data_IF_164047097680
#
_entry.id   IF_164047097680
#
_cell.length_a   1.000
_cell.length_b   1.000
_cell.length_c   1.000
_cell.angle_alpha   90.00
_cell.angle_beta   90.00
_cell.angle_gamma   90.00
#
_symmetry.space_group_name_H-M   'P 1'
#
loop_
_entity.id
_entity.type
_entity.pdbx_description
1 polymer ?
#
# COMPACT_ATOMS: atom_id res chain seq x y z
N UNK A 1 20.67 -70.26 -57.20
CA UNK A 1 20.74 -71.12 -56.14
C UNK A 1 20.95 -70.80 -54.62
N UNK A 2 19.94 -71.02 -53.93
CA UNK A 2 19.73 -71.09 -52.52
C UNK A 2 18.88 -69.23 -52.14
N UNK A 3 17.66 -69.61 -51.49
CA UNK A 3 17.09 -69.25 -50.41
C UNK A 3 17.85 -69.21 -48.99
N UNK A 4 17.72 -68.44 -48.05
CA UNK A 4 16.53 -68.57 -47.39
C UNK A 4 16.47 -67.10 -46.24
N UNK A 5 15.09 -67.12 -46.03
CA UNK A 5 14.86 -67.18 -44.42
C UNK A 5 14.38 -65.85 -43.34
N UNK A 6 13.27 -65.19 -43.96
CA UNK A 6 12.24 -64.11 -42.81
C UNK A 6 13.03 -64.59 -40.88
N UNK A 7 13.22 -63.95 -40.37
CA UNK A 7 13.12 -63.74 -38.99
C UNK A 7 12.01 -62.22 -39.03
N UNK A 8 10.49 -62.82 -38.33
CA UNK A 8 10.35 -62.23 -37.70
C UNK A 8 10.08 -61.48 -36.26
N UNK A 9 10.88 -60.27 -36.57
CA UNK A 9 10.93 -59.77 -34.64
C UNK A 9 9.69 -58.60 -34.48
N UNK A 10 9.04 -59.22 -32.98
CA UNK A 10 8.06 -58.48 -32.46
C UNK A 10 8.71 -57.11 -31.88
N UNK A 11 7.96 -56.09 -32.58
CA UNK A 11 8.30 -55.15 -31.01
C UNK A 11 6.91 -54.72 -30.02
N UNK A 12 7.25 -54.91 -29.22
CA UNK A 12 6.25 -55.09 -27.88
C UNK A 12 6.12 -53.40 -27.77
N UNK A 13 5.43 -53.05 -28.10
CA UNK A 13 5.28 -51.15 -28.12
C UNK A 13 4.57 -51.25 -26.58
N UNK A 14 5.80 -50.28 -25.49
CA UNK A 14 5.64 -50.11 -24.23
C UNK A 14 5.19 -48.25 -24.43
N UNK A 15 3.73 -48.58 -23.92
CA UNK A 15 3.01 -47.19 -24.05
C UNK A 15 3.60 -46.99 -22.60
N UNK A 16 4.17 -45.95 -23.06
CA UNK A 16 4.26 -44.83 -21.36
C UNK A 16 3.21 -43.94 -20.89
N UNK A 17 2.50 -44.52 -19.91
CA UNK A 17 1.84 -43.29 -19.05
C UNK A 17 2.62 -42.01 -18.80
N UNK A 18 2.90 -40.95 -19.77
CA UNK A 18 2.88 -39.63 -19.32
C UNK A 18 1.77 -39.37 -18.00
N UNK A 19 2.41 -39.77 -17.10
CA UNK A 19 1.21 -38.79 -15.60
C UNK A 19 1.87 -37.59 -15.66
N UNK A 20 0.77 -36.36 -16.32
CA UNK A 20 0.80 -35.12 -16.19
C UNK A 20 0.38 -35.04 -15.04
N UNK A 21 1.36 -33.98 -14.13
CA UNK A 21 1.47 -34.15 -12.63
C UNK A 21 1.02 -32.40 -13.30
N UNK A 22 -0.68 -32.13 -12.84
CA UNK A 22 -0.86 -31.08 -12.78
C UNK A 22 -0.37 -30.54 -11.14
N UNK A 23 0.62 -29.62 -11.51
CA UNK A 23 1.04 -28.81 -10.56
C UNK A 23 -0.41 -27.64 -10.19
N UNK A 24 -0.10 -28.11 -8.13
CA UNK A 24 -1.30 -26.93 -7.69
C UNK A 24 -1.61 -25.89 -8.03
N UNK A 25 -2.58 -25.36 -8.54
CA UNK A 25 -2.38 -23.79 -8.64
C UNK A 25 -1.97 -23.06 -7.11
N UNK A 26 -0.13 -23.14 -7.02
CA UNK A 26 -0.03 -22.18 -5.90
C UNK A 26 -1.05 -21.14 -5.63
N UNK A 27 -2.03 -20.89 -5.08
CA UNK A 27 -2.34 -20.07 -4.60
C UNK A 27 -1.69 -18.91 -3.82
N UNK A 28 -1.28 -18.02 -3.85
CA UNK A 28 -0.44 -16.89 -2.86
C UNK A 28 -0.78 -17.09 -1.33
N UNK A 29 -0.11 -17.78 -0.74
CA UNK A 29 -0.38 -18.50 0.63
C UNK A 29 -1.15 -17.03 0.88
N UNK A 30 -2.01 -16.92 2.16
CA UNK A 30 -3.16 -15.73 2.95
C UNK A 30 -2.06 -15.52 4.27
N UNK A 31 -1.97 -14.58 4.89
CA UNK A 31 -1.48 -13.90 6.24
C UNK A 31 -2.79 -13.33 6.63
N UNK A 32 -2.98 -13.95 7.79
CA UNK A 32 -3.67 -13.90 8.90
C UNK A 32 -3.53 -12.88 9.66
N UNK A 33 -2.33 -12.60 10.27
CA UNK A 33 -1.80 -11.34 10.83
C UNK A 33 -1.74 -10.41 10.30
N UNK A 34 -1.66 -10.40 9.00
CA UNK A 34 -1.78 -8.94 8.31
C UNK A 34 -3.27 -8.55 7.96
N UNK A 35 -3.80 -9.95 7.82
CA UNK A 35 -5.27 -9.08 7.43
C UNK A 35 -5.95 -8.76 8.74
N UNK A 36 -5.53 -9.41 9.98
CA UNK A 36 -6.44 -8.37 11.33
C UNK A 36 -5.60 -7.65 11.42
N UNK A 37 -4.32 -6.82 11.60
CA UNK A 37 -3.64 -6.00 11.29
C UNK A 37 -3.84 -4.59 10.96
N UNK A 38 -4.42 -5.30 9.56
CA UNK A 38 -5.36 -4.18 8.48
C UNK A 38 -6.91 -3.84 9.12
N UNK A 39 -7.28 -5.23 9.66
CA UNK A 39 -9.16 -4.96 9.98
C UNK A 39 -8.68 -3.97 11.17
N UNK A 40 -8.70 -3.81 12.07
CA UNK A 40 -8.63 -3.97 13.48
C UNK A 40 -7.92 -1.71 12.95
N UNK A 41 -7.10 -1.66 12.57
CA UNK A 41 -6.68 -0.18 12.42
C UNK A 41 -7.00 0.44 11.58
N UNK A 42 -7.70 -0.34 10.07
CA UNK A 42 -8.67 0.40 9.22
C UNK A 42 -9.88 0.99 9.86
N UNK A 43 -10.56 -0.39 10.95
CA UNK A 43 -11.81 0.00 11.43
C UNK A 43 -11.22 1.44 12.34
N UNK A 44 -10.37 1.13 13.18
CA UNK A 44 -10.31 2.94 14.00
C UNK A 44 -9.79 3.53 13.41
N UNK A 45 -9.21 3.83 11.86
CA UNK A 45 -9.39 5.12 11.07
C UNK A 45 -10.51 5.84 11.03
N UNK A 46 -11.19 4.59 10.18
CA UNK A 46 -13.03 5.18 9.98
C UNK A 46 -13.80 5.59 11.56
N UNK A 47 -13.89 4.90 12.32
CA UNK A 47 -14.34 5.21 13.54
C UNK A 47 -14.08 6.84 14.36
N UNK A 48 -11.98 7.31 14.14
CA UNK A 48 -11.53 8.14 14.26
C UNK A 48 -12.12 9.38 13.33
N UNK A 49 -12.26 9.11 12.35
CA UNK A 49 -12.82 10.17 11.25
C UNK A 49 -14.28 10.64 11.51
N UNK A 50 -15.31 10.08 12.52
CA UNK A 50 -16.69 10.39 12.65
C UNK A 50 -17.18 10.98 13.99
N UNK A 51 -15.58 11.21 14.50
CA UNK A 51 -15.57 12.23 15.59
C UNK A 51 -15.86 13.74 15.24
N UNK A 52 -16.93 14.44 15.79
CA UNK A 52 -17.72 15.54 15.65
C UNK A 52 -16.67 16.63 16.37
N UNK A 53 -15.95 16.37 16.89
CA UNK A 53 -14.75 17.51 17.77
C UNK A 53 -13.78 17.50 16.17
N UNK A 54 -13.52 18.47 15.49
CA UNK A 54 -12.39 18.53 14.43
C UNK A 54 -11.21 18.59 14.70
N UNK A 55 -10.71 19.03 16.36
CA UNK A 55 -9.11 19.01 17.08
C UNK A 55 -9.17 17.20 17.28
N UNK A 56 -10.09 16.98 17.71
CA UNK A 56 -9.92 15.50 18.61
C UNK A 56 -9.67 14.40 17.41
N UNK A 57 -10.68 14.26 16.36
CA UNK A 57 -10.59 13.41 14.82
C UNK A 57 -9.26 13.77 14.29
N UNK A 58 -8.48 14.64 14.37
CA UNK A 58 -7.48 15.46 13.49
C UNK A 58 -6.54 14.15 14.63
N UNK A 59 -6.73 14.48 15.99
CA UNK A 59 -5.68 14.11 16.82
C UNK A 59 -5.30 12.59 17.07
N UNK A 60 -6.79 11.98 16.84
CA UNK A 60 -7.03 10.54 16.86
C UNK A 60 -6.23 10.12 15.45
N UNK A 61 -6.99 10.88 14.64
CA UNK A 61 -6.36 10.30 13.39
C UNK A 61 -5.00 9.99 12.99
N UNK A 62 -4.13 10.90 13.20
CA UNK A 62 -2.62 11.39 13.40
C UNK A 62 -2.36 10.48 14.24
N UNK A 63 -2.49 9.84 15.46
CA UNK A 63 -1.86 8.79 15.93
C UNK A 63 -2.44 7.36 15.40
N UNK A 64 -2.97 7.50 14.92
CA UNK A 64 -3.44 6.17 14.13
C UNK A 64 -2.56 5.86 12.45
N UNK A 65 -2.50 7.12 12.21
CA UNK A 65 -1.90 6.85 11.07
C UNK A 65 -0.08 6.59 11.09
N UNK A 66 0.36 7.11 12.72
CA UNK A 66 1.85 7.23 12.88
C UNK A 66 1.85 5.58 13.56
N UNK A 67 1.18 5.03 14.08
CA UNK A 67 0.75 3.78 14.86
C UNK A 67 1.07 2.35 13.48
N UNK A 68 0.04 2.91 12.53
CA UNK A 68 -0.81 2.32 11.61
C UNK A 68 0.75 1.92 9.98
N UNK A 69 0.86 3.63 9.73
CA UNK A 69 1.80 3.43 8.53
C UNK A 69 3.28 3.41 8.84
N UNK A 70 4.22 3.08 8.39
CA UNK A 70 5.38 3.13 8.24
C UNK A 70 6.38 4.83 7.79
N UNK A 71 5.77 6.01 8.57
CA UNK A 71 6.14 7.09 8.03
C UNK A 71 7.58 7.19 7.43
N UNK A 72 8.23 6.66 8.40
CA UNK A 72 9.59 7.20 8.35
C UNK A 72 10.33 6.55 6.75
N UNK A 73 9.91 5.36 6.71
CA UNK A 73 9.99 4.71 5.37
C UNK A 73 8.96 4.92 3.78
N UNK A 74 8.03 5.82 4.20
CA UNK A 74 6.84 6.55 3.37
C UNK A 74 8.00 7.58 2.96
N UNK A 75 7.56 8.53 3.81
CA UNK A 75 8.97 10.15 3.90
C UNK A 75 10.22 9.44 2.22
N UNK A 76 11.54 8.93 2.86
CA UNK A 76 12.29 8.80 2.53
C UNK A 76 11.66 8.07 0.92
N UNK A 77 10.84 7.02 1.10
CA UNK A 77 10.68 6.78 -0.39
C UNK A 77 10.07 8.19 -1.25
N UNK A 78 9.16 9.01 -0.80
CA UNK A 78 8.43 10.00 -1.53
C UNK A 78 9.52 10.52 -2.16
N UNK A 79 10.84 11.35 -2.06
CA UNK A 79 11.97 12.10 -2.01
C UNK A 79 13.14 11.08 -3.91
N UNK A 80 12.65 9.80 -3.29
CA UNK A 80 13.32 8.65 -4.48
C UNK A 80 14.76 9.06 -4.24
N UNK A 81 15.31 9.55 -5.94
CA UNK A 81 16.60 9.50 -6.11
C UNK A 81 17.52 11.21 -5.56
N UNK A 82 16.57 11.75 -4.80
CA UNK A 82 16.89 12.97 -4.02
C UNK A 82 17.30 12.39 -2.52
N UNK A 83 16.80 11.48 -1.90
CA UNK A 83 17.05 10.78 -0.65
C UNK A 83 18.81 11.23 -0.01
N UNK A 84 19.79 11.11 -1.10
CA UNK A 84 21.19 11.69 -0.58
C UNK A 84 21.20 13.13 -0.32
N UNK A 85 20.20 13.98 -0.19
CA UNK A 85 20.18 14.84 0.40
C UNK A 85 19.42 14.78 2.04
N UNK A 86 18.85 14.66 1.71
CA UNK A 86 18.66 13.66 3.70
C UNK A 86 19.49 13.16 4.45
N UNK A 87 19.97 12.17 4.11
CA UNK A 87 20.83 11.53 4.43
C UNK A 87 22.54 12.37 4.52
N UNK A 88 22.72 13.41 3.66
CA UNK A 88 23.66 14.36 4.39
C UNK A 88 23.24 15.42 5.02
N UNK A 89 22.21 15.96 5.47
CA UNK A 89 21.45 16.88 6.54
C UNK A 89 20.42 16.53 7.35
N UNK A 90 21.31 16.91 8.32
CA UNK A 90 19.85 15.80 9.22
C UNK A 90 18.93 16.93 9.58
N UNK A 91 18.91 18.00 9.96
CA UNK A 91 17.93 19.32 9.98
C UNK A 91 16.70 19.19 8.60
N UNK A 92 17.26 18.54 7.39
CA UNK A 92 16.44 18.73 5.85
C UNK A 92 15.60 17.55 6.58
N UNK A 93 16.34 16.61 6.76
CA UNK A 93 15.59 15.25 6.98
C UNK A 93 14.76 15.38 8.10
N UNK A 94 14.99 15.99 9.51
CA UNK A 94 14.06 15.77 10.15
C UNK A 94 12.78 17.35 9.37
N UNK A 95 13.02 18.52 9.12
CA UNK A 95 11.84 19.21 8.19
C UNK A 95 11.60 18.73 7.03
N UNK A 96 11.91 17.52 6.44
CA UNK A 96 11.18 16.83 5.50
C UNK A 96 10.35 15.92 6.15
N UNK A 97 10.72 15.15 6.95
CA UNK A 97 9.67 14.21 7.69
C UNK A 97 8.37 14.65 8.48
N UNK A 98 8.44 15.73 8.78
CA UNK A 98 7.66 16.24 9.92
C UNK A 98 6.68 16.85 8.46
N UNK A 99 6.93 17.92 7.81
CA UNK A 99 5.93 18.40 6.26
C UNK A 99 5.62 17.41 5.94
N UNK A 100 5.95 16.10 5.29
CA UNK A 100 5.35 15.17 4.70
C UNK A 100 4.53 14.61 5.49
N UNK A 101 4.86 14.64 6.80
CA UNK A 101 3.85 13.56 7.58
C UNK A 101 2.82 14.35 7.93
N UNK A 102 2.47 15.66 8.06
CA UNK A 102 1.73 16.57 8.15
C UNK A 102 0.38 16.66 6.97
N UNK A 103 1.68 16.75 5.84
CA UNK A 103 0.56 16.89 4.33
C UNK A 103 -0.23 15.40 4.57
N UNK A 104 0.38 14.22 4.83
CA UNK A 104 0.17 13.28 4.48
C UNK A 104 -1.28 13.10 5.26
N UNK A 105 -1.40 13.17 6.05
CA UNK A 105 -2.28 12.94 7.46
C UNK A 105 -3.41 14.14 7.05
N UNK A 106 -3.17 15.44 6.70
CA UNK A 106 -4.03 16.54 5.72
C UNK A 106 -4.94 15.70 5.07
N UNK A 107 -3.79 15.51 3.66
CA UNK A 107 -4.57 14.76 2.74
C UNK A 107 -5.59 13.53 2.74
N UNK A 108 -5.33 12.48 3.64
CA UNK A 108 -5.65 11.78 3.87
C UNK A 108 -6.70 11.65 4.83
N UNK A 109 -7.46 12.74 5.75
CA UNK A 109 -8.45 13.32 6.51
C UNK A 109 -9.15 14.06 5.81
N UNK A 110 -8.88 14.40 4.79
CA UNK A 110 -9.09 15.42 3.37
C UNK A 110 -10.34 14.04 2.50
N UNK A 111 -9.67 13.08 2.45
CA UNK A 111 -9.69 12.48 1.34
C UNK A 111 -10.74 11.50 1.85
N UNK A 112 -10.52 10.77 2.68
CA UNK A 112 -11.54 9.75 3.48
C UNK A 112 -12.77 10.24 4.45
N UNK A 113 -12.99 11.67 4.73
CA UNK A 113 -13.87 12.07 5.58
C UNK A 113 -14.57 11.80 4.79
N UNK A 114 -15.22 10.88 3.58
CA UNK A 114 -16.66 10.79 3.05
C UNK A 114 -17.25 9.08 4.02
N UNK A 115 -15.86 8.14 3.91
CA UNK A 115 -16.01 7.02 4.38
C UNK A 115 -16.05 7.02 6.15
N UNK A 116 -16.13 8.14 7.05
CA UNK A 116 -16.34 8.28 8.01
C UNK A 116 -17.49 7.56 8.52
N UNK A 117 -17.07 6.60 9.79
CA UNK A 117 -18.36 5.90 10.09
C UNK A 117 -18.94 4.73 8.98
N UNK A 118 -18.33 4.41 7.99
CA UNK A 118 -17.91 2.86 7.47
C UNK A 118 -17.48 2.15 7.79
N UNK A 119 -17.46 0.65 7.14
CA UNK A 119 -17.60 -0.89 7.46
C UNK A 119 -16.51 -1.30 6.64
N UNK A 120 -15.19 -1.65 6.93
CA UNK A 120 -13.92 -2.06 6.83
C UNK A 120 -14.37 -3.81 6.40
N UNK A 121 -14.20 -4.30 5.42
CA UNK A 121 -14.19 -5.87 5.59
C UNK A 121 -13.28 -6.35 5.27
N UNK A 122 -11.95 -7.11 5.43
CA UNK A 122 -10.93 -7.97 4.92
C UNK A 122 -11.28 -9.32 4.45
N UNK A 123 -11.23 -8.99 2.56
CA UNK A 123 -11.50 -10.57 2.16
C UNK A 123 -10.58 -11.50 1.96
N UNK A 124 -9.31 -10.76 1.74
CA UNK A 124 -8.05 -11.75 2.05
C UNK A 124 -6.53 -11.08 2.14
N UNK A 125 -5.40 -11.65 1.91
CA UNK A 125 -4.74 -11.54 1.11
C UNK A 125 -3.91 -12.46 0.29
N UNK A 126 -2.74 -11.65 -0.03
CA UNK A 126 -1.39 -12.37 -1.18
C UNK A 126 0.01 -12.23 -0.45
N UNK A 127 0.85 -12.92 -0.04
CA UNK A 127 1.85 -12.80 0.17
C UNK A 127 3.15 -12.93 -1.18
N UNK A 128 3.39 -11.59 -1.16
CA UNK A 128 4.37 -11.17 -2.08
C UNK A 128 5.95 -11.32 -2.01
N UNK A 129 6.36 -11.30 -0.63
CA UNK A 129 7.39 -12.36 0.23
C UNK A 129 6.85 -12.89 1.31
N UNK A 130 7.01 -13.81 1.51
CA UNK A 130 6.67 -14.74 2.66
C UNK A 130 7.06 -14.26 3.48
N UNK A 131 5.70 -14.12 4.51
CA UNK A 131 5.89 -13.27 6.03
C UNK A 131 6.45 -11.88 5.99
N UNK A 132 6.68 -10.85 5.15
CA UNK A 132 7.47 -9.99 4.99
C UNK A 132 6.98 -8.73 4.06
N UNK A 133 6.38 -9.23 3.16
CA UNK A 133 5.22 -8.01 1.92
C UNK A 133 3.70 -8.91 1.62
N UNK A 134 2.79 -7.94 2.18
CA UNK A 134 1.78 -8.79 2.03
C UNK A 134 0.78 -7.76 1.05
N UNK A 135 -0.28 -7.74 0.09
CA UNK A 135 -1.12 -7.33 -0.23
C UNK A 135 -2.06 -7.57 0.42
N UNK A 136 -2.80 -6.49 1.15
CA UNK A 136 -4.05 -7.00 1.96
C UNK A 136 -4.56 -6.51 1.26
N UNK A 137 -6.39 -7.06 0.49
CA UNK A 137 -7.82 -6.82 0.22
C UNK A 137 -9.02 -6.36 1.02
N UNK A 138 -9.48 -5.34 1.03
CA UNK A 138 -10.83 -4.95 2.07
C UNK A 138 -11.94 -4.69 0.91
N UNK A 139 -13.13 -4.61 1.65
CA UNK A 139 -14.09 -3.79 1.05
C UNK A 139 -14.52 -2.79 2.07
N UNK A 140 -14.70 -1.23 1.50
CA UNK A 140 -14.92 -0.40 2.84
C UNK A 140 -16.62 0.07 1.80
N UNK A 141 -17.34 -0.30 3.10
CA UNK A 141 -18.73 0.99 2.68
C UNK A 141 -18.93 1.28 3.23
N UNK A 142 -19.14 2.92 2.52
CA UNK A 142 -19.97 4.22 3.40
C UNK A 142 -20.71 4.06 4.03
N UNK A 143 -21.32 4.93 4.66
CA UNK A 143 -22.40 5.41 5.04
C UNK A 143 -23.63 5.10 3.46
N UNK A 144 -22.78 6.25 2.91
CA UNK A 144 -23.78 6.37 1.91
C UNK A 144 -22.65 6.47 0.58
N UNK A 145 -23.32 5.96 -1.12
CA UNK A 145 -22.54 5.22 -2.29
C UNK A 145 -22.38 3.91 -2.28
N UNK A 146 -21.11 3.76 -2.92
CA UNK A 146 -21.09 2.55 -3.01
C UNK A 146 -19.69 1.62 -2.49
N UNK A 147 -20.26 0.25 -2.23
CA UNK A 147 -18.57 -0.29 -1.49
C UNK A 147 -17.81 -0.34 -2.88
N UNK A 148 -16.75 0.21 -1.97
CA UNK A 148 -15.10 0.44 -3.14
C UNK A 148 -14.05 -0.62 -2.27
N UNK A 149 -13.23 -1.35 -3.42
CA UNK A 149 -12.06 -2.42 -2.71
C UNK A 149 -10.58 -1.18 -2.48
N UNK A 150 -10.31 -1.92 -1.35
CA UNK A 150 -8.88 -0.96 -1.01
C UNK A 150 -8.22 -1.77 -0.73
N UNK A 151 -6.96 -2.00 -1.49
CA UNK A 151 -5.85 -2.94 -1.15
C UNK A 151 -4.61 -2.19 -0.81
N UNK A 152 -4.17 -2.70 0.82
CA UNK A 152 -3.34 -2.33 1.45
C UNK A 152 -1.91 -3.24 1.35
N UNK A 153 -0.91 -2.65 0.94
CA UNK A 153 0.50 -2.82 0.85
C UNK A 153 0.87 -2.83 2.29
N UNK A 154 1.30 -4.32 3.12
CA UNK A 154 1.78 -4.17 4.48
C UNK A 154 3.09 -4.68 3.95
N UNK A 155 4.13 -4.23 4.83
CA UNK A 155 5.65 -4.64 5.08
C UNK A 155 5.99 -4.97 6.61
N UNK A 156 6.85 -6.19 7.15
CA UNK A 156 6.97 -6.75 8.34
C UNK A 156 8.22 -5.27 8.76
N UNK A 157 7.79 -5.23 10.14
CA UNK A 157 9.14 -3.84 10.25
C UNK A 157 8.80 -4.17 11.87
N UNK A 158 10.22 -4.42 12.21
CA UNK A 158 10.61 -4.77 13.93
C UNK A 158 9.60 -6.08 14.16
N UNK A 159 8.48 -6.00 15.16
CA UNK A 159 8.05 -7.34 15.61
C UNK A 159 6.54 -7.28 14.86
N UNK A 160 6.01 -6.23 14.15
CA UNK A 160 5.11 -6.31 13.58
C UNK A 160 4.74 -5.48 12.33
N UNK A 161 3.23 -5.37 11.96
CA UNK A 161 3.25 -4.87 10.45
C UNK A 161 3.13 -3.43 10.27
N UNK A 162 3.36 -2.53 9.05
CA UNK A 162 3.71 -1.23 8.98
C UNK A 162 2.80 -1.35 7.28
N UNK A 163 1.56 -0.28 7.24
CA UNK A 163 1.07 -0.27 6.03
C UNK A 163 1.94 0.57 5.51
N UNK A 164 2.47 0.69 4.32
CA UNK A 164 2.89 1.24 3.27
C UNK A 164 2.86 1.87 2.00
N UNK A 165 1.79 1.27 1.33
CA UNK A 165 1.20 2.25 0.17
C UNK A 165 -0.40 1.41 0.30
N UNK A 166 -1.65 2.49 0.41
CA UNK A 166 -2.94 1.88 -0.34
C UNK A 166 -3.24 2.09 -1.78
N UNK A 167 -4.13 1.25 -2.61
CA UNK A 167 -5.09 1.11 -3.68
C UNK A 167 -6.15 1.66 -3.48
N UNK A 168 -7.49 2.51 -4.13
CA UNK A 168 -8.13 2.24 -3.92
C UNK A 168 -9.03 1.84 -5.23
N UNK A 169 -10.23 1.28 -5.42
CA UNK A 169 -10.62 0.67 -6.73
C UNK A 169 -10.03 -0.14 -7.26
N UNK A 170 -11.28 -0.82 -8.26
CA UNK A 170 -10.36 -2.28 -8.96
C UNK A 170 -9.45 -2.16 -9.28
N UNK A 171 -9.27 -1.08 -10.57
CA UNK A 171 -8.27 -0.85 -11.13
C UNK A 171 -6.80 0.13 -11.00
N UNK A 172 -7.17 0.16 -9.09
CA UNK A 172 -6.29 1.21 -8.45
C UNK A 172 -5.04 1.32 -9.03
N UNK A 173 -4.05 2.24 -8.84
CA UNK A 173 -3.04 2.70 -8.70
C UNK A 173 -2.96 2.87 -7.50
N UNK A 174 -1.37 2.64 -6.75
CA UNK A 174 -1.01 2.46 -5.77
C UNK A 174 -0.74 4.71 -5.58
N UNK A 175 -1.42 4.80 -4.35
CA UNK A 175 -1.31 6.47 -3.84
C UNK A 175 0.06 6.87 -3.57
N UNK A 176 1.19 6.37 -2.93
CA UNK A 176 1.61 6.90 -2.88
C UNK A 176 2.91 6.67 -4.28
N UNK A 177 2.79 5.59 -5.03
CA UNK A 177 3.36 5.74 -6.15
C UNK A 177 2.68 7.27 -7.14
N UNK A 178 1.56 7.66 -6.99
CA UNK A 178 1.08 8.50 -7.78
C UNK A 178 1.67 10.00 -7.21
N UNK A 179 1.69 9.79 -5.94
CA UNK A 179 2.33 11.04 -5.04
C UNK A 179 3.89 11.15 -4.91
N UNK A 180 4.44 9.77 -5.20
CA UNK A 180 6.32 10.14 -5.35
C UNK A 180 6.14 10.43 -7.05
N UNK A 181 5.22 10.34 -7.99
CA UNK A 181 6.25 10.40 -9.48
C UNK A 181 5.59 12.67 -9.20
N UNK A 182 4.46 12.70 -8.43
CA UNK A 182 4.29 14.32 -8.59
C UNK A 182 5.49 14.86 -7.53
N UNK A 183 5.77 14.32 -6.69
CA UNK A 183 7.08 15.30 -5.96
C UNK A 183 8.59 15.03 -6.37
N UNK A 184 8.58 13.99 -7.10
CA UNK A 184 9.77 13.91 -7.95
C UNK A 184 10.00 14.81 -9.50
N UNK A 185 8.65 14.92 -10.21
CA UNK A 185 8.60 15.97 -11.25
C UNK A 185 8.73 17.56 -10.66
N UNK A 186 8.26 17.51 -9.05
CA UNK A 186 8.59 19.20 -8.40
C UNK A 186 9.74 19.26 -8.42
N UNK A 187 10.74 18.29 -7.86
CA UNK A 187 12.14 18.23 -7.34
C UNK A 187 13.08 18.83 -8.66
N UNK A 188 12.63 18.23 -10.10
CA UNK A 188 13.09 17.88 -11.07
C UNK A 188 13.22 19.55 -11.58
N UNK A 189 11.95 19.94 -11.69
CA UNK A 189 11.51 21.37 -11.93
C UNK A 189 12.43 22.50 -10.94
N UNK A 190 12.52 22.11 -9.71
CA UNK A 190 13.49 22.98 -8.80
C UNK A 190 14.74 22.71 -8.59
N UNK A 191 15.63 22.09 -9.41
CA UNK A 191 17.12 21.49 -9.30
C UNK A 191 17.05 20.57 -8.06
N UNK A 192 15.97 19.94 -7.63
CA UNK A 192 16.46 19.01 -6.52
C UNK A 192 16.41 19.88 -5.24
N UNK A 193 15.63 20.68 -5.34
CA UNK A 193 15.29 21.80 -3.78
C UNK A 193 14.65 21.25 -3.13
N UNK A 194 14.75 19.94 -1.84
CA UNK A 194 13.92 19.38 -1.25
C UNK A 194 13.32 20.74 -0.28
N UNK A 195 14.00 21.41 0.55
CA UNK A 195 13.72 22.54 1.11
C UNK A 195 12.32 23.34 0.36
N UNK A 196 12.27 23.51 -1.06
CA UNK A 196 11.09 24.52 -1.72
C UNK A 196 10.32 23.61 -1.43
N UNK A 197 10.22 21.76 -1.94
CA UNK A 197 9.29 21.30 -1.31
C UNK A 197 8.66 21.39 0.32
N UNK A 198 9.47 21.34 0.67
CA UNK A 198 8.92 21.05 2.27
C UNK A 198 8.09 22.31 2.65
N UNK A 199 8.31 23.41 2.20
CA UNK A 199 7.73 24.91 1.64
C UNK A 199 6.59 24.72 1.26
N UNK A 200 6.33 24.29 -0.17
CA UNK A 200 5.13 23.74 -0.68
C UNK A 200 3.81 22.96 0.00
N UNK A 201 4.22 21.77 0.51
CA UNK A 201 3.48 20.82 1.53
C UNK A 201 3.23 21.55 2.49
N UNK A 202 4.06 22.82 3.50
CA UNK A 202 3.49 23.75 4.48
C UNK A 202 2.37 24.33 3.98
N UNK A 203 2.63 25.09 2.99
CA UNK A 203 1.43 26.16 2.02
C UNK A 203 0.29 24.93 1.60
N UNK A 204 0.34 23.90 1.15
CA UNK A 204 -1.22 22.95 1.08
C UNK A 204 -1.47 22.54 2.41
N UNK A 205 -0.83 21.72 3.03
CA UNK A 205 -1.30 21.80 4.45
C UNK A 205 -1.98 22.46 5.12
N UNK A 206 -1.39 23.49 5.44
CA UNK A 206 -2.49 24.76 6.16
C UNK A 206 -3.84 24.93 5.04
N UNK A 207 -3.90 25.28 3.84
CA UNK A 207 -4.68 25.49 2.94
C UNK A 207 -6.33 24.04 2.63
N UNK A 208 -5.65 23.00 3.22
CA UNK A 208 -6.15 21.88 3.57
C UNK A 208 -7.23 22.14 4.86
N UNK A 209 -6.10 22.23 6.21
CA UNK A 209 -6.71 22.35 6.72
C UNK A 209 -8.27 23.71 7.63
N UNK A 210 -7.72 24.81 6.52
CA UNK A 210 -8.42 25.66 6.74
C UNK A 210 -9.50 25.86 5.50
N UNK A 211 -9.91 24.64 5.02
CA UNK A 211 -10.97 24.51 4.07
C UNK A 211 -12.28 24.27 4.78
N UNK A 212 -13.63 24.36 5.06
CA UNK A 212 -14.18 23.91 5.80
C UNK A 212 -14.73 21.87 5.53
N UNK A 213 -15.00 21.53 6.12
CA UNK A 213 -15.82 20.31 5.62
C UNK A 213 -16.57 20.49 4.73
N UNK A 214 -17.12 19.58 3.90
CA UNK A 214 -18.16 20.20 2.96
C UNK A 214 -19.52 19.13 3.49
N UNK A 215 -20.31 20.30 3.99
CA UNK A 215 -21.58 19.58 4.78
C UNK A 215 -22.45 18.89 3.69
#
# INVERSE_FOLDING_TARGET
MTRPVSRATFLSGLIGLGAFAVAPNAHAARNSDAESYVQSNATAALAALADNNATQRRQQFQRLMTQFADMDRIATYMVGRYSPALRADADLRRDWRVAFQDFAIATYESQFQNLSGGIVRVTGSEERVAGRDVIVTSEVRPPRGSTMQVRWRVLRSGEGWKVMDIAVGRDAVWLGQIQQRQFLAQLDENNGNVRALINDLRGRTTAMRNTPARS
#
